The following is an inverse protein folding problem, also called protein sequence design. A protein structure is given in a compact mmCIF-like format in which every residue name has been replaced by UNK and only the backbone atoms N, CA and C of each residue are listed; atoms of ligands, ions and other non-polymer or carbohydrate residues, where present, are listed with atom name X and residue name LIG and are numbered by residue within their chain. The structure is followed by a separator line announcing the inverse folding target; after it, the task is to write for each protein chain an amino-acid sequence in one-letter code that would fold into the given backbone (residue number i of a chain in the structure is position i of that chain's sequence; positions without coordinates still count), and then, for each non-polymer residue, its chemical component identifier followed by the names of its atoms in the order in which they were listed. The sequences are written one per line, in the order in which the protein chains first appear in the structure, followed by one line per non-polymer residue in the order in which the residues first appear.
data_IF_164154746360
#
_entry.id   IF_164154746360
#
_cell.length_a   1.000
_cell.length_b   1.000
_cell.length_c   1.000
_cell.angle_alpha   90.00
_cell.angle_beta   90.00
_cell.angle_gamma   90.00
#
_symmetry.space_group_name_H-M   'P 1'
#
loop_
_entity.id
_entity.type
_entity.pdbx_description
1 polymer ?
#
# COMPACT_ATOMS: atom_id res chain seq x y z
N UNK A 1 -48.10 32.32 -3.03
CA UNK A 1 -47.49 31.33 -2.36
C UNK A 1 -48.35 30.68 -1.75
N UNK A 2 -48.36 29.48 -2.15
CA UNK A 2 -49.33 28.30 -1.00
C UNK A 2 -48.52 27.92 0.05
N UNK A 3 -49.38 28.36 1.60
CA UNK A 3 -48.67 27.84 2.56
C UNK A 3 -48.76 26.17 3.00
N UNK A 4 -47.96 25.21 2.30
CA UNK A 4 -47.28 23.84 3.11
C UNK A 4 -47.87 23.76 4.27
N UNK A 5 -49.22 23.41 5.22
CA UNK A 5 -49.56 23.60 6.21
C UNK A 5 -48.77 22.00 6.54
N UNK A 6 -47.35 22.28 6.92
CA UNK A 6 -46.43 21.05 7.78
C UNK A 6 -47.14 20.49 8.75
N UNK A 7 -48.10 19.66 8.80
CA UNK A 7 -48.93 19.15 10.27
C UNK A 7 -47.70 18.55 10.66
N UNK A 8 -48.16 18.67 12.14
CA UNK A 8 -47.38 17.98 13.30
C UNK A 8 -46.44 16.15 12.88
N UNK A 9 -45.36 16.48 12.38
CA UNK A 9 -44.35 15.03 12.16
C UNK A 9 -45.14 13.94 12.69
N UNK A 10 -45.73 13.70 13.60
CA UNK A 10 -46.00 12.57 14.43
C UNK A 10 -47.41 12.74 14.20
N UNK A 11 -47.98 11.30 13.70
CA UNK A 11 -49.20 11.15 13.15
C UNK A 11 -49.70 10.72 14.78
N UNK A 12 -50.90 11.10 14.43
CA UNK A 12 -52.23 11.25 15.62
C UNK A 12 -52.14 9.77 16.47
N UNK A 13 -52.38 8.98 15.59
CA UNK A 13 -51.66 7.57 16.21
C UNK A 13 -51.03 7.38 17.17
N UNK A 14 -49.70 7.56 16.71
CA UNK A 14 -48.69 7.53 17.58
C UNK A 14 -48.68 8.38 18.78
N UNK A 15 -49.52 9.47 19.05
CA UNK A 15 -49.91 10.03 20.45
C UNK A 15 -50.98 9.27 21.02
N UNK A 16 -51.57 8.97 20.55
CA UNK A 16 -52.71 7.80 21.17
C UNK A 16 -52.00 6.42 21.47
N UNK A 17 -51.16 6.10 20.86
CA UNK A 17 -50.69 4.97 21.51
C UNK A 17 -49.50 5.36 22.27
N UNK A 18 -48.94 5.96 22.71
CA UNK A 18 -48.34 6.65 23.79
C UNK A 18 -49.16 6.88 24.83
N UNK A 19 -50.55 8.29 24.91
CA UNK A 19 -51.17 8.30 25.71
C UNK A 19 -51.79 7.02 26.77
N UNK A 20 -51.61 6.35 26.02
CA UNK A 20 -52.09 4.33 26.62
C UNK A 20 -50.90 3.60 27.26
N UNK A 21 -49.66 4.34 27.69
CA UNK A 21 -48.77 3.87 28.32
C UNK A 21 -48.71 3.92 29.44
N UNK A 22 -49.60 3.38 30.53
CA UNK A 22 -49.30 3.27 32.09
C UNK A 22 -48.32 3.05 32.91
N UNK A 23 -47.40 2.65 32.08
CA UNK A 23 -45.92 1.89 32.56
C UNK A 23 -44.95 2.79 32.17
N UNK A 24 -44.40 3.77 32.88
CA UNK A 24 -43.79 4.90 33.09
C UNK A 24 -42.21 4.00 32.99
N UNK A 25 -41.88 2.78 32.70
CA UNK A 25 -40.53 1.93 32.56
C UNK A 25 -39.73 2.81 31.49
N UNK A 26 -39.99 3.48 30.38
CA UNK A 26 -39.02 3.53 29.28
C UNK A 26 -38.98 5.19 29.56
N UNK A 27 -37.40 5.47 30.56
CA UNK A 27 -36.88 6.75 30.52
C UNK A 27 -37.17 7.45 29.75
N UNK A 28 -37.83 9.27 29.96
CA UNK A 28 -38.03 9.92 28.97
C UNK A 28 -36.39 10.77 28.59
N UNK A 29 -35.88 10.44 27.68
CA UNK A 29 -34.81 10.18 27.46
C UNK A 29 -34.36 11.65 28.45
N UNK A 30 -33.71 11.87 29.18
CA UNK A 30 -33.00 12.99 29.89
C UNK A 30 -32.49 14.37 29.15
N UNK A 31 -33.24 15.14 28.84
CA UNK A 31 -32.36 16.24 28.35
C UNK A 31 -30.35 16.00 29.00
N UNK A 32 -30.27 14.90 30.08
CA UNK A 32 -29.17 15.35 30.42
C UNK A 32 -28.53 13.74 29.48
N UNK A 33 -29.27 13.19 28.44
CA UNK A 33 -28.25 11.88 27.43
C UNK A 33 -28.39 12.63 26.47
N UNK A 34 -28.78 14.03 26.12
CA UNK A 34 -28.27 14.27 25.06
C UNK A 34 -26.81 14.65 25.21
N UNK A 35 -26.27 15.38 26.66
CA UNK A 35 -24.95 15.74 26.65
C UNK A 35 -24.10 14.34 26.89
N UNK A 36 -24.43 13.46 27.27
CA UNK A 36 -24.00 11.92 27.21
C UNK A 36 -23.93 11.73 25.75
N UNK A 37 -25.10 11.62 24.86
CA UNK A 37 -24.65 10.99 23.09
C UNK A 37 -23.38 11.91 22.92
N UNK A 38 -23.64 13.44 23.03
CA UNK A 38 -22.14 14.42 22.71
C UNK A 38 -20.80 14.09 22.85
N UNK A 39 -20.74 13.64 24.08
CA UNK A 39 -19.62 13.04 24.61
C UNK A 39 -19.11 11.74 24.27
N UNK A 40 -19.80 10.91 24.19
CA UNK A 40 -19.94 9.51 22.91
C UNK A 40 -19.39 9.79 21.47
N UNK A 41 -20.25 10.78 21.01
CA UNK A 41 -19.80 10.86 19.47
C UNK A 41 -18.25 11.98 19.16
N UNK A 42 -18.16 12.47 20.46
CA UNK A 42 -16.64 12.99 20.28
C UNK A 42 -15.58 12.71 20.34
N UNK A 43 -15.91 11.15 21.67
CA UNK A 43 -14.96 10.24 21.58
C UNK A 43 -14.69 9.69 20.23
N UNK A 44 -15.59 8.76 19.89
CA UNK A 44 -15.88 7.87 18.88
C UNK A 44 -14.54 8.93 17.76
N UNK A 45 -15.28 10.33 17.75
CA UNK A 45 -14.89 11.25 16.24
C UNK A 45 -13.19 11.35 16.75
N UNK A 46 -12.92 11.27 18.07
CA UNK A 46 -11.41 11.41 18.54
C UNK A 46 -10.71 9.80 17.99
N UNK A 47 -11.54 8.83 18.59
CA UNK A 47 -10.85 7.76 18.07
C UNK A 47 -10.41 7.30 16.67
N UNK A 48 -11.37 7.50 15.55
CA UNK A 48 -11.38 7.75 14.22
C UNK A 48 -10.20 8.74 14.04
N UNK A 49 -10.12 9.90 14.47
CA UNK A 49 -8.94 10.89 14.12
C UNK A 49 -7.89 10.31 14.37
N UNK A 50 -7.36 9.60 15.48
CA UNK A 50 -6.14 9.07 15.73
C UNK A 50 -6.01 7.95 14.65
N UNK A 51 -7.20 7.13 14.48
CA UNK A 51 -6.78 5.99 13.09
C UNK A 51 -6.34 6.21 12.44
N UNK A 52 -7.13 7.34 11.83
CA UNK A 52 -6.84 7.96 10.53
C UNK A 52 -5.42 8.59 10.40
N UNK A 53 -4.55 9.53 11.47
CA UNK A 53 -3.66 9.77 11.67
C UNK A 53 -2.43 8.46 11.38
N UNK A 54 -2.50 7.43 12.04
CA UNK A 54 -1.85 6.49 12.34
C UNK A 54 -2.16 5.88 10.73
N UNK A 55 -3.05 5.62 10.05
CA UNK A 55 -2.79 5.10 9.06
C UNK A 55 -2.31 6.40 7.73
N UNK A 56 -2.49 7.58 7.97
CA UNK A 56 -1.51 8.26 6.74
C UNK A 56 0.00 8.38 7.37
N UNK A 57 0.31 8.09 8.62
CA UNK A 57 1.76 8.14 8.90
C UNK A 57 2.00 6.42 8.32
N UNK A 58 1.58 5.46 8.57
CA UNK A 58 1.27 3.72 7.79
C UNK A 58 1.81 4.38 6.03
N UNK A 59 0.83 4.78 5.13
CA UNK A 59 1.12 5.05 3.93
C UNK A 59 2.32 5.89 3.86
N UNK A 60 2.89 6.88 4.23
CA UNK A 60 4.01 7.79 4.36
C UNK A 60 4.95 7.06 4.34
N UNK A 61 5.27 5.68 5.38
CA UNK A 61 6.43 5.08 5.58
C UNK A 61 6.25 4.14 4.46
N UNK A 62 5.18 3.25 4.14
CA UNK A 62 5.28 2.54 3.21
C UNK A 62 5.56 3.28 1.69
N UNK A 63 5.16 4.13 1.32
CA UNK A 63 5.60 4.82 0.07
C UNK A 63 7.17 5.61 -0.11
N UNK A 64 7.61 5.61 1.03
CA UNK A 64 9.35 5.66 1.42
C UNK A 64 9.82 4.86 1.29
N UNK A 65 9.40 2.96 1.79
CA UNK A 65 10.13 2.17 1.37
C UNK A 65 9.96 1.69 -0.51
N UNK A 66 8.80 1.92 -0.68
CA UNK A 66 8.51 1.25 -1.85
C UNK A 66 9.40 2.12 -2.76
N UNK A 67 9.43 3.63 -2.32
CA UNK A 67 10.45 4.27 -3.34
C UNK A 67 12.35 3.85 -3.35
N UNK A 68 12.74 3.52 -2.18
CA UNK A 68 13.89 2.96 -2.04
C UNK A 68 14.06 1.90 -2.77
N UNK A 69 13.29 0.69 -2.50
CA UNK A 69 12.90 -0.31 -3.39
C UNK A 69 13.12 -0.39 -4.99
N UNK A 70 12.80 0.53 -5.22
CA UNK A 70 12.13 0.76 -7.07
C UNK A 70 13.32 1.57 -7.30
N UNK A 71 14.47 2.21 -6.28
CA UNK A 71 15.40 2.65 -6.83
C UNK A 71 16.52 2.10 -6.49
N UNK A 72 16.85 0.59 -5.52
CA UNK A 72 17.48 -0.37 -5.46
C UNK A 72 17.22 -1.35 -6.72
N UNK A 73 16.28 -1.27 -7.02
CA UNK A 73 16.08 -2.39 -8.24
C UNK A 73 16.19 -2.01 -9.35
N UNK A 74 16.64 -0.36 -9.86
CA UNK A 74 17.05 0.31 -10.78
C UNK A 74 18.55 0.07 -10.87
N UNK A 75 19.14 0.09 -9.91
CA UNK A 75 20.98 -0.17 -9.61
C UNK A 75 21.09 -1.20 -9.56
N UNK A 76 20.59 -2.52 -9.16
CA UNK A 76 20.72 -3.94 -9.27
C UNK A 76 20.33 -4.45 -10.92
N UNK A 77 19.52 -3.80 -11.95
CA UNK A 77 19.02 -3.98 -13.11
C UNK A 77 20.36 -3.28 -13.70
N UNK A 78 21.42 -2.11 -13.87
CA UNK A 78 22.49 -1.67 -13.84
C UNK A 78 22.89 -2.37 -14.03
N UNK A 79 23.78 -3.17 -12.82
CA UNK A 79 25.05 -3.56 -12.40
C UNK A 79 25.17 -5.18 -12.53
N UNK A 80 23.86 -6.13 -13.59
CA UNK A 80 23.39 -7.03 -14.06
C UNK A 80 23.77 -6.74 -15.53
N UNK A 81 23.40 -5.56 -16.60
CA UNK A 81 23.84 -5.22 -17.54
C UNK A 81 25.45 -4.88 -17.48
N UNK A 82 26.26 -4.56 -16.23
CA UNK A 82 27.38 -4.29 -16.62
C UNK A 82 28.31 -6.02 -16.49
N UNK A 83 27.65 -6.30 -15.40
CA UNK A 83 27.97 -7.66 -15.69
C UNK A 83 27.57 -8.97 -16.58
N UNK A 84 26.60 -8.63 -17.95
CA UNK A 84 26.35 -9.40 -18.68
C UNK A 84 27.37 -8.81 -19.87
N UNK A 85 27.63 -7.53 -19.64
CA UNK A 85 28.87 -7.14 -20.54
C UNK A 85 30.19 -7.25 -20.71
N UNK A 86 30.59 -7.30 -19.46
CA UNK A 86 31.95 -7.71 -18.86
C UNK A 86 32.13 -9.26 -19.52
N UNK A 87 31.20 -10.47 -18.76
CA UNK A 87 31.05 -11.81 -19.02
C UNK A 87 30.86 -12.19 -20.86
N UNK A 88 30.61 -11.47 -21.25
CA UNK A 88 30.62 -11.05 -22.74
C UNK A 88 31.83 -10.85 -23.33
N UNK A 89 32.84 -10.09 -23.08
CA UNK A 89 34.12 -9.80 -22.79
C UNK A 89 34.73 -10.70 -22.77
N UNK A 90 34.35 -11.24 -21.90
CA UNK A 90 35.39 -12.17 -21.26
C UNK A 90 35.41 -13.63 -21.95
N UNK A 91 34.51 -13.97 -22.78
CA UNK A 91 33.81 -14.96 -23.62
C UNK A 91 34.31 -14.77 -25.13
N UNK A 92 34.91 -13.75 -25.14
CA UNK A 92 35.19 -13.35 -26.67
C UNK A 92 36.98 -13.18 -26.11
N UNK A 93 37.41 -12.91 -25.89
CA UNK A 93 38.43 -13.15 -25.19
C UNK A 93 38.89 -14.83 -24.90
N UNK A 94 38.53 -15.27 -23.93
CA UNK A 94 38.99 -16.99 -24.14
C UNK A 94 38.67 -17.38 -25.68
N UNK A 95 37.91 -17.52 -26.04
CA UNK A 95 37.57 -18.09 -27.31
C UNK A 95 38.66 -17.56 -28.45
N UNK A 96 39.36 -16.21 -28.10
CA UNK A 96 40.68 -15.96 -29.01
C UNK A 96 41.76 -16.84 -28.88
N UNK A 97 41.98 -16.74 -27.59
CA UNK A 97 42.97 -17.61 -26.99
C UNK A 97 42.98 -18.94 -27.19
N UNK A 98 42.12 -19.61 -27.09
CA UNK A 98 41.99 -20.78 -27.26
C UNK A 98 42.39 -21.57 -28.74
N UNK A 99 41.84 -20.15 -29.36
CA UNK A 99 42.49 -20.48 -30.95
C UNK A 99 44.03 -19.80 -31.58
N UNK A 100 44.13 -19.16 -30.36
CA UNK A 100 45.82 -18.98 -30.65
C UNK A 100 46.64 -19.81 -30.09
N UNK A 101 45.86 -20.66 -29.09
CA UNK A 101 46.72 -21.61 -28.73
C UNK A 101 46.40 -23.19 -29.53
N UNK A 102 45.38 -23.52 -30.38
CA UNK A 102 45.39 -24.30 -30.73
C UNK A 102 46.09 -24.78 -32.12
N UNK A 103 45.96 -22.98 -32.56
CA UNK A 103 47.21 -22.55 -33.89
C UNK A 103 48.72 -23.07 -33.62
N UNK A 104 49.15 -22.96 -32.55
CA UNK A 104 50.39 -22.53 -31.95
C UNK A 104 50.68 -23.76 -31.44
N UNK A 105 49.82 -25.30 -31.26
CA UNK A 105 50.05 -26.59 -30.99
C UNK A 105 50.01 -27.39 -32.12
N UNK A 106 49.47 -26.86 -33.23
CA UNK A 106 49.46 -27.55 -34.79
C UNK A 106 50.69 -26.68 -35.63
N UNK A 107 51.08 -25.57 -34.93
CA UNK A 107 52.57 -24.95 -35.64
C UNK A 107 53.91 -26.01 -35.11
N UNK A 108 53.07 -25.94 -33.90
CA UNK A 108 54.64 -27.30 -32.85
C UNK A 108 54.78 -28.24 -33.62
N UNK A 109 54.17 -29.16 -33.47
CA UNK A 109 53.38 -30.70 -33.69
C UNK A 109 54.20 -30.52 -35.36
N UNK A 110 54.30 -29.48 -36.65
CA UNK A 110 54.48 -29.68 -37.86
C UNK A 110 55.93 -29.20 -37.71
N UNK A 111 56.66 -28.57 -36.97
CA UNK A 111 58.11 -28.18 -37.11
C UNK A 111 58.88 -29.74 -36.27
N UNK A 112 58.14 -30.05 -35.20
CA UNK A 112 58.96 -31.27 -34.81
C UNK A 112 59.35 -32.69 -35.77
N UNK A 113 57.57 -32.80 -37.14
CA UNK A 113 57.81 -33.43 -37.76
C UNK A 113 58.82 -33.46 -39.07
N UNK A 114 58.93 -31.89 -39.37
CA UNK A 114 60.23 -31.23 -40.22
C UNK A 114 61.42 -31.47 -40.05
N UNK A 115 62.36 -31.81 -38.81
CA UNK A 115 63.02 -31.81 -38.31
C UNK A 115 63.74 -33.40 -38.32
#
# INVERSE_FOLDING_TARGET
MKRLAVGPMKSPKYIEWWGKRINDNIPRPSYGDSRSIEKHLRVVFSELEIIRQDFEKKISELGKKIEQIEEENMNLRLDMDVQKLETKKLRKWKNKSEKDLDSLKTNYKKLHLSM
#
